data_IF_030408612116
#
_entry.id   IF_030408612116
#
_cell.length_a   1.000
_cell.length_b   1.000
_cell.length_c   1.000
_cell.angle_alpha   90.00
_cell.angle_beta   90.00
_cell.angle_gamma   90.00
#
_symmetry.space_group_name_H-M   'P 1'
#
loop_
_entity.id
_entity.type
_entity.pdbx_description
1 polymer ?
#
# COMPACT_ATOMS: atom_id res chain seq x y z
N UNK A 1 -37.32 9.45 61.85
CA UNK A 1 -36.90 8.36 60.77
C UNK A 1 -37.76 8.58 59.45
N UNK A 2 -39.03 8.69 59.44
CA UNK A 2 -39.67 8.07 57.99
C UNK A 2 -38.97 9.57 56.97
N UNK A 3 -39.30 10.26 57.54
CA UNK A 3 -38.65 11.72 56.26
C UNK A 3 -37.54 11.23 55.45
N UNK A 4 -35.90 10.92 56.34
CA UNK A 4 -34.87 10.60 56.00
C UNK A 4 -34.97 9.42 54.69
N UNK A 5 -35.67 7.97 55.01
CA UNK A 5 -36.28 7.02 54.19
C UNK A 5 -36.77 7.43 53.03
N UNK A 6 -37.75 8.25 53.18
CA UNK A 6 -38.31 8.70 52.05
C UNK A 6 -37.43 9.74 50.87
N UNK A 7 -36.18 10.77 51.66
CA UNK A 7 -35.32 11.20 50.82
C UNK A 7 -34.57 10.37 50.58
N UNK A 8 -33.75 8.97 50.72
CA UNK A 8 -33.20 8.37 50.08
C UNK A 8 -34.33 7.58 48.66
N UNK A 9 -34.98 7.27 49.43
CA UNK A 9 -35.98 6.49 48.32
C UNK A 9 -36.19 7.12 46.43
N UNK A 10 -36.20 8.60 47.30
CA UNK A 10 -36.15 9.67 45.81
C UNK A 10 -34.95 10.01 45.20
N UNK A 11 -33.54 10.15 46.09
CA UNK A 11 -32.41 10.23 45.46
C UNK A 11 -31.97 8.58 44.88
N UNK A 12 -32.02 7.95 45.17
CA UNK A 12 -32.09 6.07 44.36
C UNK A 12 -32.93 5.86 43.30
N UNK A 13 -33.94 6.68 43.42
CA UNK A 13 -34.93 6.69 42.09
C UNK A 13 -34.57 7.61 41.39
N UNK A 14 -34.27 9.45 41.46
CA UNK A 14 -33.23 9.54 40.91
C UNK A 14 -31.82 9.45 39.90
N UNK A 15 -31.21 8.78 40.93
CA UNK A 15 -29.62 7.84 40.40
C UNK A 15 -30.10 6.71 39.35
N UNK A 16 -31.40 6.39 39.32
CA UNK A 16 -31.46 5.16 38.51
C UNK A 16 -32.03 5.65 37.41
N UNK A 17 -32.48 6.43 37.11
CA UNK A 17 -33.22 8.11 35.94
C UNK A 17 -32.03 8.03 35.33
N UNK A 18 -30.96 8.89 35.85
CA UNK A 18 -29.95 9.53 35.42
C UNK A 18 -29.00 8.41 34.39
N UNK A 19 -29.01 7.04 35.27
CA UNK A 19 -28.10 5.64 34.70
C UNK A 19 -28.61 5.91 33.10
N UNK A 20 -29.69 5.62 32.55
CA UNK A 20 -30.07 5.46 31.44
C UNK A 20 -29.75 7.18 30.14
N UNK A 21 -29.98 7.79 30.73
CA UNK A 21 -28.67 9.21 29.78
C UNK A 21 -27.16 9.01 29.89
N UNK A 22 -27.03 8.40 31.51
CA UNK A 22 -25.21 8.61 31.46
C UNK A 22 -24.70 6.98 30.25
N UNK A 23 -25.40 6.07 30.57
CA UNK A 23 -25.25 4.79 29.76
C UNK A 23 -25.44 5.50 28.13
N UNK A 24 -26.23 6.35 27.50
CA UNK A 24 -26.38 6.99 26.31
C UNK A 24 -24.98 7.28 25.84
N UNK A 25 -24.80 8.21 26.66
CA UNK A 25 -23.73 9.56 26.60
C UNK A 25 -22.30 8.57 26.68
N UNK A 26 -21.63 7.57 27.44
CA UNK A 26 -20.91 6.39 27.28
C UNK A 26 -20.71 5.91 26.17
N UNK A 27 -22.06 5.53 25.42
CA UNK A 27 -21.86 4.90 23.88
C UNK A 27 -21.90 5.33 23.13
N UNK A 28 -22.08 6.72 23.12
CA UNK A 28 -21.70 7.70 22.13
C UNK A 28 -20.22 8.46 21.92
N UNK A 29 -19.74 8.18 22.84
CA UNK A 29 -18.02 8.39 23.65
C UNK A 29 -17.36 7.44 22.66
N UNK A 30 -17.92 5.82 22.96
CA UNK A 30 -16.98 4.88 22.51
C UNK A 30 -17.13 5.03 21.02
N UNK A 31 -18.61 5.60 20.26
CA UNK A 31 -18.79 4.90 19.32
C UNK A 31 -17.71 5.89 18.37
N UNK A 32 -17.18 7.08 19.31
CA UNK A 32 -16.86 8.30 18.08
C UNK A 32 -14.82 7.37 18.54
N UNK A 33 -14.46 7.45 19.44
CA UNK A 33 -13.24 6.77 19.51
C UNK A 33 -13.16 5.40 18.32
N UNK A 34 -13.98 4.54 17.94
CA UNK A 34 -14.29 3.46 17.34
C UNK A 34 -14.02 4.29 16.36
N UNK A 35 -14.59 5.36 15.65
CA UNK A 35 -14.88 5.61 14.42
C UNK A 35 -13.38 6.37 14.32
N UNK A 36 -12.62 7.60 15.18
CA UNK A 36 -11.33 7.59 14.75
C UNK A 36 -10.25 6.40 14.69
N UNK A 37 -10.55 5.54 15.32
CA UNK A 37 -9.30 4.12 15.14
C UNK A 37 -9.46 4.14 13.77
N UNK A 38 -10.77 3.16 13.70
CA UNK A 38 -11.51 2.71 11.91
C UNK A 38 -10.55 3.13 11.16
N UNK A 39 -10.87 5.22 11.12
CA UNK A 39 -10.29 5.60 10.36
C UNK A 39 -8.84 5.76 10.16
N UNK A 40 -7.80 5.72 11.36
CA UNK A 40 -6.69 5.35 11.26
C UNK A 40 -5.94 4.09 10.73
N UNK A 41 -6.47 2.61 10.79
CA UNK A 41 -6.44 1.67 10.35
C UNK A 41 -6.80 1.60 9.09
N UNK A 42 -7.60 2.32 8.58
CA UNK A 42 -7.76 2.12 7.05
C UNK A 42 -6.69 3.18 5.99
N UNK A 43 -6.71 4.27 6.98
CA UNK A 43 -5.72 4.91 6.36
C UNK A 43 -3.95 4.54 6.17
N UNK A 44 -3.91 2.98 7.36
CA UNK A 44 -2.60 2.69 7.15
C UNK A 44 -2.22 1.64 6.06
N UNK A 45 -3.53 0.45 6.26
CA UNK A 45 -3.80 -0.21 5.17
C UNK A 45 -3.42 0.25 3.54
N UNK A 46 -4.47 1.83 3.36
CA UNK A 46 -3.73 2.24 2.06
C UNK A 46 -2.10 2.58 2.04
N UNK A 47 -1.45 3.47 3.36
CA UNK A 47 -0.06 3.62 3.15
C UNK A 47 0.78 2.28 3.05
N UNK A 48 0.29 1.08 3.66
CA UNK A 48 0.94 -0.51 3.35
C UNK A 48 0.93 -0.76 1.59
N UNK A 49 -0.42 -0.76 1.03
CA UNK A 49 -0.79 -0.66 -0.16
C UNK A 49 0.18 -0.20 -0.99
N UNK A 50 0.50 1.11 -1.06
CA UNK A 50 1.24 2.56 -1.58
C UNK A 50 2.59 1.61 -1.61
N UNK A 51 3.16 1.66 -0.09
CA UNK A 51 4.84 0.81 0.16
C UNK A 51 4.33 -0.54 -0.69
N UNK A 52 3.87 -1.10 -1.28
CA UNK A 52 4.25 -2.50 -1.68
C UNK A 52 4.19 -2.57 -3.02
N UNK A 53 3.55 -1.89 -3.71
CA UNK A 53 3.23 -0.69 -4.81
C UNK A 53 4.93 -0.30 -5.60
N UNK A 54 5.31 0.50 -4.35
CA UNK A 54 6.76 0.77 -4.61
C UNK A 54 7.57 -0.13 -4.63
N UNK A 55 7.90 -1.13 -3.85
CA UNK A 55 8.89 -1.85 -3.37
C UNK A 55 8.93 -2.86 -4.30
N UNK A 56 7.79 -3.69 -4.94
CA UNK A 56 7.99 -4.28 -6.64
C UNK A 56 8.59 -3.19 -7.42
N UNK A 57 8.07 -2.18 -7.73
CA UNK A 57 8.91 -1.13 -8.87
C UNK A 57 10.05 -1.10 -8.52
N UNK A 58 10.72 -0.91 -7.39
CA UNK A 58 12.01 -0.70 -7.16
C UNK A 58 12.91 -2.04 -6.93
N UNK A 59 11.79 -3.33 -6.84
CA UNK A 59 13.43 -4.75 -7.55
C UNK A 59 13.01 -4.67 -8.14
N UNK A 60 12.29 -4.63 -9.09
CA UNK A 60 12.15 -4.56 -10.75
C UNK A 60 13.15 -4.15 -11.85
N UNK A 61 13.66 -2.90 -11.07
CA UNK A 61 14.04 -1.47 -11.48
C UNK A 61 16.11 -2.21 -11.19
N UNK A 62 16.07 -2.54 -9.75
CA UNK A 62 17.55 -3.30 -8.97
C UNK A 62 17.66 -4.87 -10.27
N UNK A 63 16.64 -5.53 -10.42
CA UNK A 63 16.46 -6.77 -11.29
C UNK A 63 17.13 -6.56 -12.01
N UNK A 64 16.58 -5.72 -13.24
CA UNK A 64 16.79 -5.05 -14.35
C UNK A 64 18.11 -4.61 -14.52
N UNK A 65 18.38 -3.50 -13.77
CA UNK A 65 20.05 -2.93 -12.92
C UNK A 65 21.41 -4.21 -13.15
N UNK A 66 21.16 -4.70 -11.97
CA UNK A 66 21.85 -6.29 -11.61
C UNK A 66 22.00 -7.52 -12.97
N UNK A 67 20.88 -7.69 -13.94
CA UNK A 67 21.04 -7.76 -14.62
C UNK A 67 21.68 -7.27 -15.97
N UNK A 68 21.96 -6.11 -16.19
CA UNK A 68 22.73 -5.72 -16.95
C UNK A 68 24.09 -5.78 -17.00
N UNK A 69 24.24 -5.57 -15.61
CA UNK A 69 25.95 -5.35 -14.75
C UNK A 69 26.22 -6.86 -14.78
N UNK A 70 25.49 -8.01 -14.55
CA UNK A 70 25.56 -9.55 -15.06
C UNK A 70 25.76 -10.20 -16.18
N UNK A 71 24.85 -9.45 -16.93
CA UNK A 71 25.32 -9.69 -18.50
C UNK A 71 26.75 -9.20 -19.34
N UNK A 72 26.83 -7.53 -18.96
CA UNK A 72 28.06 -7.18 -19.06
C UNK A 72 29.72 -8.16 -18.78
N UNK A 73 29.57 -8.74 -17.10
CA UNK A 73 30.22 -9.59 -16.67
C UNK A 73 30.61 -10.85 -17.52
N UNK A 74 29.48 -11.73 -18.12
CA UNK A 74 29.33 -12.91 -18.87
C UNK A 74 30.08 -12.66 -20.30
N UNK A 75 29.74 -11.23 -20.44
CA UNK A 75 30.56 -10.84 -21.93
C UNK A 75 31.94 -10.50 -21.88
N UNK A 76 32.06 -9.77 -20.97
CA UNK A 76 33.60 -9.46 -21.10
C UNK A 76 35.01 -10.23 -20.29
N UNK A 77 34.11 -11.06 -19.26
CA UNK A 77 34.94 -11.93 -18.40
C UNK A 77 34.89 -13.61 -18.81
N UNK A 78 34.20 -14.18 -19.34
CA UNK A 78 33.83 -15.65 -19.70
C UNK A 78 33.96 -15.68 -21.12
N UNK A 79 33.31 -14.46 -22.15
CA UNK A 79 33.33 -14.61 -23.33
C UNK A 79 34.09 -13.63 -24.17
N UNK A 80 35.16 -13.11 -23.38
CA UNK A 80 35.95 -12.13 -23.95
C UNK A 80 35.60 -11.06 -24.88
N UNK A 81 34.57 -10.66 -25.04
CA UNK A 81 33.41 -9.90 -25.61
C UNK A 81 34.08 -8.09 -25.23
N UNK A 82 34.43 -7.65 -26.26
CA UNK A 82 34.59 -5.57 -26.24
C UNK A 82 33.91 -5.42 -27.05
N UNK A 83 33.60 -4.22 -26.47
CA UNK A 83 32.30 -2.94 -26.82
C UNK A 83 33.25 -3.16 -28.99
N UNK A 84 32.68 -3.18 -29.77
CA UNK A 84 32.50 -3.24 -31.33
C UNK A 84 33.08 -1.64 -31.58
N UNK A 85 34.35 -1.75 -32.25
CA UNK A 85 34.61 -0.50 -33.01
C UNK A 85 33.63 0.05 -34.18
N UNK A 86 33.73 1.11 -34.52
CA UNK A 86 32.22 1.44 -36.14
C UNK A 86 32.84 0.99 -37.00
N UNK A 87 34.33 0.37 -37.88
CA UNK A 87 34.79 -0.66 -38.94
C UNK A 87 34.04 -2.00 -38.48
N UNK A 88 33.81 -2.38 -37.33
CA UNK A 88 33.37 -3.68 -37.31
C UNK A 88 31.88 -4.20 -37.22
N UNK A 89 31.31 -3.21 -37.48
CA UNK A 89 29.24 -2.84 -37.38
C UNK A 89 29.08 -3.38 -39.12
N UNK A 90 28.92 -4.29 -39.64
CA UNK A 90 28.11 -5.01 -40.17
C UNK A 90 26.13 -5.06 -40.43
N UNK A 91 25.89 -3.25 -41.04
CA UNK A 91 24.56 -3.65 -40.86
C UNK A 91 23.75 -4.13 -42.27
N UNK A 92 23.05 -5.03 -41.90
CA UNK A 92 22.30 -5.84 -43.06
C UNK A 92 20.92 -5.44 -43.06
N UNK A 93 20.47 -4.73 -44.57
CA UNK A 93 19.06 -4.28 -44.75
C UNK A 93 18.74 -5.55 -45.15
N UNK A 94 17.55 -5.91 -44.71
CA UNK A 94 16.51 -6.74 -45.32
C UNK A 94 15.69 -6.88 -46.11
N UNK A 95 16.08 -6.68 -47.82
CA UNK A 95 15.03 -6.72 -48.65
C UNK A 95 13.85 -7.25 -48.43
N UNK A 96 12.65 -6.63 -47.89
CA UNK A 96 11.49 -7.20 -48.16
C UNK A 96 10.86 -8.03 -49.20
N UNK A 97 11.71 -9.32 -48.93
CA UNK A 97 10.93 -10.33 -49.95
C UNK A 97 9.28 -11.12 -49.72
N UNK A 98 8.49 -9.92 -50.53
CA UNK A 98 7.04 -10.72 -50.98
C UNK A 98 6.52 -9.30 -50.40
N UNK A 99 6.12 -8.40 -51.05
CA UNK A 99 5.09 -7.67 -51.83
C UNK A 99 5.35 -6.90 -53.11
N UNK A 100 5.60 -7.43 -54.53
CA UNK A 100 5.40 -6.83 -54.93
C UNK A 100 4.73 -7.56 -56.68
N UNK A 101 3.51 -7.96 -56.44
CA UNK A 101 2.44 -8.30 -57.70
C UNK A 101 1.60 -6.97 -57.22
N UNK A 102 1.13 -6.16 -57.93
CA UNK A 102 0.02 -4.95 -58.03
C UNK A 102 0.15 -4.30 -59.63
N UNK A 103 -0.51 -5.12 -60.13
CA UNK A 103 -0.82 -4.66 -61.55
C UNK A 103 -2.00 -4.18 -61.35
#
# INVERSE_FOLDING_TARGET
MAKAARIVKIVFLSLMALFIPAMLVFDAIQARKYSDLRNQVIELEKKQADLIEENKKLITDISMLSSADRIERIASEELNMRKAESDEIIRVEMRDAGNGSGN
#
